data_IF_434477472707
#
_entry.id   IF_434477472707
#
_cell.length_a   1.000
_cell.length_b   1.000
_cell.length_c   1.000
_cell.angle_alpha   90.00
_cell.angle_beta   90.00
_cell.angle_gamma   90.00
#
_symmetry.space_group_name_H-M   'P 1'
#
loop_
_entity.id
_entity.type
_entity.pdbx_description
1 polymer ?
#
# COMPACT_ATOMS: atom_id res chain seq x y z
N UNK A 1 7.61 -5.98 -3.75
CA UNK A 1 8.35 -5.55 -5.36
C UNK A 1 10.02 -5.44 -5.00
N UNK A 2 10.32 -4.85 -4.00
CA UNK A 2 11.54 -5.09 -3.86
C UNK A 2 12.59 -5.94 -3.72
N UNK A 3 12.38 -6.95 -3.25
CA UNK A 3 12.44 -8.47 -2.43
C UNK A 3 13.21 -9.01 -3.95
N UNK A 4 12.63 -8.68 -5.04
CA UNK A 4 13.26 -9.08 -6.40
C UNK A 4 14.83 -8.95 -6.84
N UNK A 5 15.21 -8.23 -6.02
CA UNK A 5 16.42 -7.47 -6.49
C UNK A 5 17.69 -7.97 -5.29
N UNK A 6 18.51 -9.34 -5.17
CA UNK A 6 19.09 -9.84 -4.47
C UNK A 6 20.27 -8.94 -3.78
N UNK A 7 20.41 -7.55 -4.02
CA UNK A 7 22.05 -6.97 -3.80
C UNK A 7 20.85 -6.31 -2.89
N UNK A 8 19.65 -6.21 -2.48
CA UNK A 8 19.37 -5.47 -0.71
C UNK A 8 19.18 -6.66 -0.20
N UNK A 9 19.44 -7.81 -0.44
CA UNK A 9 18.95 -8.56 1.24
C UNK A 9 20.07 -8.51 1.96
N UNK A 10 21.30 -7.87 1.79
CA UNK A 10 22.17 -7.51 3.44
C UNK A 10 21.30 -6.26 4.19
N UNK A 11 20.30 -5.72 3.30
CA UNK A 11 20.16 -4.70 4.02
C UNK A 11 18.59 -4.82 4.36
N UNK A 12 18.31 -4.40 5.98
CA UNK A 12 16.61 -4.13 6.72
C UNK A 12 16.31 -2.89 5.53
N UNK A 13 14.90 -2.99 5.09
CA UNK A 13 14.35 -2.43 4.56
C UNK A 13 13.39 -1.75 5.27
N UNK A 14 13.30 -0.47 5.11
CA UNK A 14 12.46 0.33 6.06
C UNK A 14 11.22 1.23 5.65
N UNK A 15 10.40 1.62 6.04
CA UNK A 15 8.85 2.27 5.19
C UNK A 15 8.70 3.04 5.87
N UNK A 16 8.25 4.42 5.79
CA UNK A 16 8.32 5.79 6.41
C UNK A 16 7.64 6.96 5.46
N UNK A 17 6.47 7.53 5.75
CA UNK A 17 5.62 8.23 5.87
C UNK A 17 6.07 9.30 4.78
N UNK A 18 6.75 10.06 4.77
CA UNK A 18 7.47 11.08 4.02
C UNK A 18 6.30 12.24 4.24
N UNK A 19 6.18 12.12 5.51
CA UNK A 19 5.14 13.10 5.61
C UNK A 19 5.13 14.39 5.51
N UNK A 20 4.45 14.97 5.02
CA UNK A 20 4.39 16.64 4.60
C UNK A 20 2.82 17.57 4.88
N UNK A 21 1.95 16.35 5.59
CA UNK A 21 1.32 17.06 6.36
C UNK A 21 0.67 16.40 7.29
N UNK A 22 -0.17 16.29 8.46
CA UNK A 22 -0.62 15.65 9.60
C UNK A 22 -1.48 14.85 9.15
N UNK A 23 -2.07 14.56 8.12
CA UNK A 23 -3.00 13.27 7.25
C UNK A 23 -2.15 13.12 6.68
N UNK A 24 -1.08 12.95 6.44
CA UNK A 24 0.22 11.64 5.64
C UNK A 24 0.91 11.24 6.67
N UNK A 25 0.82 11.73 8.09
CA UNK A 25 1.70 10.61 8.91
C UNK A 25 1.17 9.25 9.29
N UNK A 26 2.01 8.67 9.39
CA UNK A 26 1.75 7.40 10.22
C UNK A 26 0.91 6.55 8.65
N UNK A 27 0.81 7.09 7.31
CA UNK A 27 0.87 6.70 6.06
C UNK A 27 1.44 5.10 5.42
N UNK A 28 2.92 5.23 6.31
CA UNK A 28 3.77 3.98 6.00
C UNK A 28 4.91 4.47 7.17
N UNK A 29 4.90 2.99 7.71
CA UNK A 29 5.73 2.65 9.13
C UNK A 29 6.18 1.82 8.98
N UNK A 30 7.28 1.78 10.16
CA UNK A 30 8.29 0.80 9.96
C UNK A 30 7.77 -0.02 11.86
N UNK A 31 8.12 -1.27 12.05
CA UNK A 31 7.45 -1.44 13.22
C UNK A 31 8.80 -2.15 14.16
N UNK A 32 8.99 -2.12 15.22
CA UNK A 32 9.67 -2.06 16.16
C UNK A 32 9.55 -3.03 17.54
N UNK A 33 9.82 -4.39 17.98
CA UNK A 33 10.03 -5.17 19.18
C UNK A 33 10.80 -4.42 19.79
N UNK A 34 11.36 -3.26 20.40
CA UNK A 34 12.45 -2.92 21.58
C UNK A 34 12.09 -1.72 22.81
N UNK A 35 13.10 -1.51 23.01
CA UNK A 35 13.03 -0.24 23.67
C UNK A 35 12.74 1.10 22.98
N UNK A 36 11.92 1.69 23.43
CA UNK A 36 12.12 2.88 22.36
C UNK A 36 12.68 3.87 23.34
N UNK A 37 13.45 3.89 22.39
CA UNK A 37 14.84 4.73 22.35
C UNK A 37 15.64 4.68 20.98
N UNK A 38 16.76 5.60 20.75
CA UNK A 38 17.67 5.68 19.45
C UNK A 38 18.72 4.34 19.22
N UNK A 39 18.83 3.99 20.55
CA UNK A 39 20.18 2.42 20.86
C UNK A 39 18.93 1.57 20.67
N UNK A 40 18.01 1.30 20.83
CA UNK A 40 17.13 -0.32 20.42
C UNK A 40 16.85 0.29 19.50
N UNK A 41 16.13 0.80 18.21
CA UNK A 41 16.00 1.50 16.97
C UNK A 41 17.17 0.93 16.40
N UNK A 42 17.82 1.92 16.69
CA UNK A 42 19.96 1.70 15.74
C UNK A 42 20.23 -0.18 15.85
N UNK A 43 19.59 -0.85 16.94
CA UNK A 43 20.37 -2.15 17.26
C UNK A 43 19.52 -2.99 16.31
N UNK A 44 18.35 -2.76 16.11
CA UNK A 44 17.24 -3.11 15.38
C UNK A 44 17.67 -3.06 13.56
N UNK A 45 17.62 -2.10 13.34
CA UNK A 45 18.16 -1.71 12.03
C UNK A 45 19.56 -2.40 11.53
N UNK A 46 19.95 -2.47 12.61
CA UNK A 46 21.37 -3.29 12.20
C UNK A 46 21.65 -5.13 12.27
N UNK A 47 20.69 -5.30 13.49
CA UNK A 47 21.33 -6.88 14.10
C UNK A 47 19.71 -7.38 13.05
N UNK A 48 18.63 -7.02 13.26
CA UNK A 48 17.46 -7.24 12.73
C UNK A 48 16.79 -8.20 13.99
N UNK A 49 17.47 -7.82 15.07
CA UNK A 49 16.52 -8.46 16.21
C UNK A 49 15.82 -7.14 17.13
N UNK A 50 14.52 -7.79 17.07
CA UNK A 50 13.63 -6.40 17.75
C UNK A 50 13.23 -5.71 16.36
N UNK A 51 13.20 -6.12 14.69
CA UNK A 51 12.78 -5.53 13.77
C UNK A 51 11.21 -6.54 13.54
N UNK A 52 10.02 -5.60 13.74
CA UNK A 52 9.12 -6.31 13.25
C UNK A 52 8.40 -6.65 12.42
N UNK A 53 8.78 -5.90 11.25
CA UNK A 53 8.57 -5.46 10.15
C UNK A 53 7.99 -4.28 9.35
N UNK A 54 7.43 -3.93 8.13
CA UNK A 54 7.02 -2.45 7.48
C UNK A 54 5.08 -2.96 7.66
N UNK A 55 4.99 -1.21 7.58
CA UNK A 55 3.60 -0.93 7.61
C UNK A 55 3.61 -0.07 6.33
N UNK A 56 3.00 -0.86 5.07
CA UNK A 56 3.19 0.03 3.34
C UNK A 56 1.74 0.41 2.53
N UNK A 57 1.58 1.12 2.12
CA UNK A 57 0.85 0.93 1.17
C UNK A 57 0.45 0.27 0.10
N UNK A 58 -0.20 -0.37 -0.45
CA UNK A 58 -0.34 -0.91 -1.82
C UNK A 58 0.63 -0.17 -2.92
N UNK A 59 1.37 -0.66 -3.34
CA UNK A 59 2.46 0.14 -4.13
C UNK A 59 1.70 0.72 -5.31
N UNK A 60 0.78 -0.29 -6.10
CA UNK A 60 -0.03 -0.66 -7.45
C UNK A 60 -0.67 0.85 -7.20
N UNK A 61 -1.24 1.56 -5.98
CA UNK A 61 -2.16 3.46 -6.45
C UNK A 61 -0.64 4.46 -6.30
N UNK A 62 0.40 4.04 -6.86
CA UNK A 62 1.41 4.97 -7.06
C UNK A 62 0.59 5.27 -8.80
N UNK A 63 1.24 6.92 -8.97
CA UNK A 63 1.06 7.22 -10.21
C UNK A 63 1.75 6.79 -11.28
N UNK A 64 2.79 6.09 -11.05
CA UNK A 64 3.88 5.84 -12.12
C UNK A 64 4.22 4.27 -11.68
N UNK A 65 3.16 3.61 -11.14
CA UNK A 65 3.60 2.17 -10.68
C UNK A 65 3.74 1.13 -11.77
N UNK A 66 2.96 0.85 -12.97
CA UNK A 66 2.99 -0.01 -13.90
C UNK A 66 3.80 1.53 -15.10
N UNK A 67 3.71 0.83 -16.33
CA UNK A 67 4.28 1.37 -17.53
C UNK A 67 2.83 1.81 -17.80
N UNK A 68 2.59 2.99 -19.06
CA UNK A 68 1.52 3.26 -19.88
C UNK A 68 1.71 4.71 -20.80
N UNK A 69 0.66 4.97 -21.16
CA UNK A 69 0.58 6.08 -22.20
C UNK A 69 -1.05 6.71 -21.76
N UNK A 70 -1.28 7.54 -20.96
CA UNK A 70 -2.58 8.11 -20.02
C UNK A 70 -3.41 8.07 -21.20
N UNK A 71 -2.93 9.11 -22.31
CA UNK A 71 -3.37 9.95 -23.12
C UNK A 71 -4.46 8.69 -24.19
N UNK A 72 -3.62 7.51 -24.30
CA UNK A 72 -4.25 6.29 -24.96
C UNK A 72 -4.90 5.35 -23.94
N UNK A 73 -5.23 5.63 -22.67
CA UNK A 73 -5.69 4.69 -22.17
C UNK A 73 -4.64 2.89 -22.32
N UNK A 74 -3.32 3.15 -22.02
CA UNK A 74 -2.56 2.15 -21.77
C UNK A 74 -1.97 2.16 -20.77
N UNK A 75 -2.20 1.12 -20.02
CA UNK A 75 -1.82 0.47 -18.48
C UNK A 75 -1.05 -0.72 -18.89
N UNK A 76 0.26 -1.12 -18.70
CA UNK A 76 0.65 -2.15 -19.10
C UNK A 76 1.91 -2.42 -17.98
N UNK A 77 1.96 -4.06 -18.09
CA UNK A 77 3.28 -4.68 -17.00
C UNK A 77 4.31 -4.96 -17.72
N UNK A 78 5.61 -4.71 -16.69
CA UNK A 78 6.83 -4.88 -18.19
C UNK A 78 7.13 -5.47 -18.97
N UNK A 79 5.92 -6.45 -19.11
CA UNK A 79 6.73 -7.52 -20.12
C UNK A 79 5.67 -7.10 -20.99
N UNK A 80 4.50 -6.97 -21.00
CA UNK A 80 3.85 -6.19 -21.96
C UNK A 80 4.85 -4.96 -22.71
N UNK A 81 4.83 -4.07 -21.80
CA UNK A 81 6.06 -3.01 -22.53
C UNK A 81 6.87 -3.77 -22.86
N UNK A 82 8.00 -4.91 -22.55
CA UNK A 82 9.41 -5.21 -23.43
C UNK A 82 8.46 -5.50 -24.76
N UNK A 83 7.62 -6.33 -25.04
CA UNK A 83 7.10 -7.23 -26.10
C UNK A 83 6.42 -5.94 -27.26
N UNK A 84 6.28 -5.28 -26.69
CA UNK A 84 5.73 -4.36 -27.31
C UNK A 84 6.72 -2.67 -27.77
N UNK A 85 8.12 -3.09 -27.22
CA UNK A 85 9.02 -2.41 -27.83
C UNK A 85 9.28 -1.20 -27.14
N UNK A 86 8.24 -0.85 -25.87
CA UNK A 86 7.84 0.37 -25.53
C UNK A 86 7.44 1.43 -26.37
N UNK A 87 6.72 0.93 -27.21
CA UNK A 87 5.82 2.02 -28.59
C UNK A 87 4.44 1.68 -28.15
N UNK A 88 4.09 2.71 -27.78
CA UNK A 88 2.20 2.93 -27.88
C UNK A 88 1.31 2.66 -29.08
N UNK A 89 0.68 1.44 -29.18
CA UNK A 89 0.45 0.76 -30.96
C UNK A 89 -1.10 1.77 -31.19
N UNK A 90 -1.85 2.83 -30.03
CA UNK A 90 -2.54 3.83 -30.54
C UNK A 90 -1.74 4.78 -31.35
N UNK A 91 -0.96 4.92 -30.94
CA UNK A 91 -0.62 6.50 -31.43
C UNK A 91 1.34 6.94 -32.12
N UNK A 92 1.60 5.52 -31.57
CA UNK A 92 2.85 5.31 -31.96
C UNK A 92 4.43 5.63 -31.00
N UNK A 93 3.67 6.76 -30.11
CA UNK A 93 4.95 7.13 -29.76
C UNK A 93 4.98 6.53 -28.13
N UNK A 94 6.37 6.63 -27.28
CA UNK A 94 6.77 5.83 -26.82
C UNK A 94 6.11 6.20 -25.27
N UNK A 95 5.56 5.04 -24.30
CA UNK A 95 4.66 4.92 -23.48
C UNK A 95 6.20 5.36 -22.18
N UNK A 96 5.30 6.09 -20.99
CA UNK A 96 6.08 6.26 -19.78
C UNK A 96 6.57 5.29 -18.89
N UNK A 97 7.91 4.70 -18.89
CA UNK A 97 8.14 3.40 -18.36
C UNK A 97 7.66 3.57 -16.65
N UNK A 98 7.44 3.12 -16.07
CA UNK A 98 6.97 2.81 -13.99
C UNK A 98 7.72 1.85 -13.60
N UNK A 99 7.33 2.41 -12.27
CA UNK A 99 8.78 1.97 -11.41
C UNK A 99 8.59 0.78 -11.39
N UNK A 100 7.89 -0.95 -11.53
CA UNK A 100 7.66 -1.76 -11.70
C UNK A 100 8.69 -2.64 -12.60
N UNK A 101 8.69 -1.68 -14.06
CA UNK A 101 9.57 -2.01 -15.04
C UNK A 101 10.87 -1.57 -14.43
N UNK A 102 11.13 -0.54 -14.14
CA UNK A 102 12.77 -0.59 -13.35
C UNK A 102 13.12 -1.45 -12.40
N UNK A 103 12.12 -2.09 -11.76
CA UNK A 103 12.68 -3.09 -10.79
C UNK A 103 12.92 -4.18 -11.38
N UNK A 104 11.81 -4.26 -12.50
CA UNK A 104 12.27 -5.87 -13.30
C UNK A 104 13.34 -5.98 -14.22
N UNK A 105 13.78 -4.23 -14.76
CA UNK A 105 14.72 -4.59 -14.92
C UNK A 105 16.30 -5.00 -14.51
N UNK A 106 15.92 -4.76 -12.82
CA UNK A 106 17.25 -5.12 -12.16
C UNK A 106 17.24 -6.39 -11.55
N UNK A 107 15.85 -6.64 -11.34
CA UNK A 107 15.05 -7.57 -10.83
C UNK A 107 16.52 -9.17 -11.30
N UNK A 108 16.95 -10.10 -10.29
CA UNK A 108 17.37 -10.86 -10.44
C UNK A 108 16.48 -12.38 -10.14
N UNK A 109 15.33 -12.16 -9.53
CA UNK A 109 14.27 -13.37 -8.93
C UNK A 109 13.10 -12.71 -9.75
N UNK A 110 12.52 -14.13 -9.72
CA UNK A 110 10.99 -14.43 -10.34
C UNK A 110 9.98 -13.31 -9.06
N UNK A 111 8.79 -12.86 -9.64
CA UNK A 111 7.51 -12.64 -8.71
C UNK A 111 7.70 -13.27 -7.71
N UNK A 112 7.59 -14.40 -7.68
CA UNK A 112 7.02 -15.68 -6.59
C UNK A 112 8.44 -15.95 -5.60
N UNK A 113 9.41 -15.64 -6.19
CA UNK A 113 10.80 -15.96 -4.99
C UNK A 113 10.98 -14.75 -4.38
N UNK A 114 10.47 -13.67 -4.35
CA UNK A 114 10.04 -12.00 -4.15
C UNK A 114 9.38 -12.42 -3.12
N UNK A 115 7.98 -12.47 -3.61
CA UNK A 115 7.05 -13.13 -2.64
C UNK A 115 7.62 -13.65 -1.33
N UNK A 116 7.84 -14.45 -1.40
CA UNK A 116 8.49 -16.22 -0.53
C UNK A 116 9.81 -14.85 0.54
N UNK A 117 10.11 -13.62 -0.06
CA UNK A 117 11.34 -13.57 1.09
C UNK A 117 10.88 -12.16 1.67
N UNK A 118 10.39 -11.94 0.95
CA UNK A 118 8.83 -10.75 2.12
C UNK A 118 9.01 -11.28 3.33
N UNK A 119 9.92 -10.84 4.20
CA UNK A 119 9.62 -10.69 5.55
C UNK A 119 8.14 -9.74 5.78
N UNK A 120 7.61 -10.18 7.14
CA UNK A 120 6.23 -9.45 7.69
C UNK A 120 6.27 -8.03 7.26
N UNK A 121 5.29 -8.01 6.29
CA UNK A 121 4.90 -6.58 6.03
C UNK A 121 3.28 -6.38 5.66
N UNK A 122 2.67 -5.12 6.00
CA UNK A 122 1.00 -4.99 6.37
C UNK A 122 0.99 -4.33 4.87
N UNK A 123 0.19 -4.69 3.44
CA UNK A 123 -0.37 -3.62 3.00
C UNK A 123 -1.81 -2.95 3.45
N UNK A 124 -1.49 -1.95 4.00
CA UNK A 124 -3.06 -0.83 3.94
C UNK A 124 -3.45 -0.61 3.32
N UNK A 125 -4.39 0.54 3.09
CA UNK A 125 -5.12 1.52 2.36
C UNK A 125 -5.60 2.40 3.95
N UNK A 126 -5.59 3.51 3.68
CA UNK A 126 -6.42 4.62 4.91
C UNK A 126 -7.71 4.24 5.03
N UNK A 127 -8.27 4.40 6.42
CA UNK A 127 -9.61 4.35 7.31
C UNK A 127 -10.25 4.99 6.50
N UNK A 128 -10.06 6.22 6.26
CA UNK A 128 -10.81 7.27 5.60
C UNK A 128 -11.29 6.57 4.32
N UNK A 129 -10.57 5.99 3.50
CA UNK A 129 -10.60 5.38 1.84
C UNK A 129 -11.58 4.54 2.26
N UNK A 130 -11.61 3.86 2.93
CA UNK A 130 -12.42 2.60 3.24
C UNK A 130 -13.66 3.20 3.74
N UNK A 131 -13.81 4.20 4.65
CA UNK A 131 -15.25 4.86 5.24
C UNK A 131 -15.70 5.42 3.46
N UNK A 132 -15.25 6.36 2.97
CA UNK A 132 -15.28 6.90 1.59
C UNK A 132 -15.93 5.71 0.68
N UNK A 133 -15.41 4.23 0.62
CA UNK A 133 -15.65 3.71 -0.11
C UNK A 133 -16.85 3.26 0.21
N UNK A 134 -17.62 3.20 1.63
CA UNK A 134 -18.90 2.56 1.97
C UNK A 134 -19.91 3.46 1.99
N UNK A 135 -19.53 4.51 2.59
CA UNK A 135 -20.54 5.91 2.26
C UNK A 135 -20.58 5.82 0.43
N UNK A 136 -20.23 5.78 0.21
CA UNK A 136 -19.99 6.32 -1.74
C UNK A 136 -19.92 7.87 -1.57
N UNK A 137 -19.10 8.90 -0.61
CA UNK A 137 -18.42 9.65 -0.73
C UNK A 137 -17.50 10.40 -0.71
N UNK A 138 -16.97 11.42 -0.59
CA UNK A 138 -15.71 12.07 -1.15
C UNK A 138 -14.91 11.82 0.74
N UNK A 139 -13.43 11.02 -0.01
CA UNK A 139 -12.40 11.37 1.74
C UNK A 139 -12.72 12.77 2.53
N UNK A 140 -12.89 13.88 1.63
CA UNK A 140 -12.73 14.92 2.36
C UNK A 140 -14.44 15.61 2.93
N UNK A 141 -15.52 14.83 2.38
CA UNK A 141 -16.70 15.39 2.60
C UNK A 141 -17.45 14.65 4.04
N UNK A 142 -17.87 15.84 4.50
CA UNK A 142 -17.91 16.05 6.32
C UNK A 142 -18.97 15.05 6.76
N UNK A 143 -19.60 14.35 5.85
CA UNK A 143 -20.00 12.60 6.85
C UNK A 143 -18.58 11.31 7.08
N UNK A 144 -17.82 11.28 5.58
CA UNK A 144 -16.35 10.75 5.96
C UNK A 144 -15.82 11.47 7.21
N UNK A 145 -15.37 12.51 7.12
CA UNK A 145 -14.68 12.93 8.36
C UNK A 145 -15.48 12.84 9.66
N UNK A 146 -16.68 13.11 9.73
CA UNK A 146 -17.12 12.88 11.27
C UNK A 146 -17.54 11.27 11.65
N UNK A 147 -17.33 10.30 10.88
CA UNK A 147 -17.31 9.26 10.81
C UNK A 147 -15.97 8.57 11.59
N UNK A 148 -15.19 9.18 10.58
CA UNK A 148 -13.56 8.67 10.77
C UNK A 148 -13.19 9.14 12.01
N UNK A 149 -13.27 10.07 12.79
CA UNK A 149 -13.16 11.34 13.76
C UNK A 149 -13.92 10.14 15.11
N UNK A 150 -14.92 10.01 14.73
CA UNK A 150 -15.75 8.78 15.91
C UNK A 150 -15.56 7.38 15.76
N UNK A 151 -14.65 7.19 15.27
CA UNK A 151 -13.80 5.47 14.73
C UNK A 151 -12.88 5.58 15.95
N UNK A 152 -12.32 6.81 15.61
CA UNK A 152 -10.81 7.10 16.49
C UNK A 152 -11.01 6.94 17.72
N UNK A 153 -12.08 7.99 18.09
CA UNK A 153 -12.77 8.09 19.19
C UNK A 153 -12.81 6.85 20.40
N UNK A 154 -13.23 6.17 19.52
CA UNK A 154 -14.24 4.86 19.96
C UNK A 154 -13.43 3.86 20.29
N UNK A 155 -12.32 3.30 19.21
CA UNK A 155 -11.77 2.72 18.62
C UNK A 155 -10.05 2.56 19.25
N UNK A 156 -9.48 3.66 19.19
CA UNK A 156 -8.28 4.08 19.10
C UNK A 156 -7.36 4.80 17.56
N UNK A 157 -6.17 4.31 18.01
CA UNK A 157 -5.52 4.79 16.99
C UNK A 157 -6.02 3.89 15.01
N UNK A 158 -5.66 4.92 14.57
CA UNK A 158 -6.03 4.28 13.09
C UNK A 158 -5.43 2.89 13.07
N UNK A 159 -3.94 2.83 13.05
CA UNK A 159 -3.25 1.75 12.78
C UNK A 159 -3.65 0.64 13.06
N UNK A 160 -4.09 0.75 14.88
CA UNK A 160 -4.51 -0.11 15.57
C UNK A 160 -6.16 -0.77 15.11
N UNK A 161 -6.69 0.29 14.30
CA UNK A 161 -8.71 -0.27 13.92
C UNK A 161 -7.66 -1.10 12.69
N UNK A 162 -6.77 -0.69 11.90
CA UNK A 162 -6.33 -1.20 10.87
C UNK A 162 -6.09 -2.74 10.99
N UNK A 163 -5.39 -3.00 11.70
CA UNK A 163 -4.54 -4.32 12.06
C UNK A 163 -4.76 -5.24 13.08
N UNK A 164 -5.03 -4.48 14.22
CA UNK A 164 -4.57 -5.40 15.57
C UNK A 164 -6.59 -5.35 16.47
N UNK A 165 -7.34 -4.57 16.30
CA UNK A 165 -8.66 -4.41 16.92
C UNK A 165 -9.30 -5.89 16.47
N UNK A 166 -10.08 -5.84 17.41
CA UNK A 166 -10.85 -7.23 17.15
C UNK A 166 -12.36 -6.73 15.87
N UNK A 167 -12.75 -7.59 14.88
CA UNK A 167 -13.64 -7.56 13.64
C UNK A 167 -15.15 -7.41 14.93
N UNK A 168 -14.91 -8.07 15.87
CA UNK A 168 -16.35 -7.70 16.67
C UNK A 168 -16.60 -6.60 17.12
N UNK A 169 -15.35 -6.14 17.91
CA UNK A 169 -15.15 -4.58 18.41
C UNK A 169 -15.54 -3.50 17.30
N UNK A 170 -15.19 -3.77 16.15
CA UNK A 170 -15.38 -2.87 14.88
C UNK A 170 -16.68 -2.99 14.48
N UNK A 171 -17.05 -4.09 14.49
CA UNK A 171 -18.41 -4.37 13.97
C UNK A 171 -19.45 -3.80 14.89
N UNK A 172 -19.41 -3.97 16.04
CA UNK A 172 -20.14 -2.95 17.02
C UNK A 172 -20.03 -1.46 16.53
N UNK A 173 -19.38 -0.42 16.57
CA UNK A 173 -19.21 0.50 16.62
C UNK A 173 -19.24 0.97 15.16
N UNK A 174 -18.40 0.38 14.08
CA UNK A 174 -18.73 0.55 13.10
C UNK A 174 -19.61 0.20 11.99
N UNK A 175 -19.83 -0.68 12.67
CA UNK A 175 -20.93 -1.79 11.58
C UNK A 175 -20.54 -2.87 11.06
N UNK A 176 -21.44 -3.39 10.11
CA UNK A 176 -20.89 -4.81 9.63
C UNK A 176 -20.07 -4.21 8.42
N UNK A 177 -20.24 -3.46 7.49
CA UNK A 177 -19.50 -2.97 5.84
C UNK A 177 -18.16 -2.81 6.32
N UNK A 178 -17.90 -2.04 7.63
CA UNK A 178 -16.34 -1.74 7.93
C UNK A 178 -16.27 -3.23 8.73
N UNK A 179 -16.47 -3.47 9.64
CA UNK A 179 -15.80 -4.76 9.80
C UNK A 179 -15.38 -5.73 8.64
N UNK A 180 -16.29 -6.17 7.82
CA UNK A 180 -15.85 -7.07 6.82
C UNK A 180 -14.87 -6.12 5.68
N UNK A 181 -14.68 -4.80 5.80
CA UNK A 181 -13.65 -4.33 4.96
C UNK A 181 -12.41 -4.34 5.46
N UNK A 182 -12.38 -4.59 7.14
CA UNK A 182 -11.01 -4.50 7.55
C UNK A 182 -10.47 -5.53 7.17
N UNK A 183 -11.65 -6.97 7.68
CA UNK A 183 -11.57 -8.21 7.48
C UNK A 183 -10.88 -8.55 5.81
N UNK A 184 -11.21 -7.87 5.12
CA UNK A 184 -10.97 -7.93 3.47
C UNK A 184 -9.32 -7.46 3.65
N UNK A 185 -9.27 -6.24 4.15
CA UNK A 185 -7.88 -5.66 4.10
C UNK A 185 -6.59 -6.42 4.33
N UNK A 186 -7.05 -6.77 5.98
CA UNK A 186 -6.10 -7.64 6.74
C UNK A 186 -5.87 -9.21 5.82
N UNK A 187 -6.81 -9.47 5.25
CA UNK A 187 -6.38 -10.82 4.33
C UNK A 187 -6.01 -10.73 3.09
N UNK A 188 -5.79 -9.63 2.91
CA UNK A 188 -5.51 -9.21 1.23
C UNK A 188 -6.40 -9.13 -0.49
N UNK A 189 -7.79 -9.43 0.26
CA UNK A 189 -8.62 -9.33 -0.69
C UNK A 189 -9.32 -7.95 -0.72
N UNK A 190 -8.47 -7.53 -1.70
CA UNK A 190 -8.44 -6.23 -2.48
C UNK A 190 -8.99 -6.40 -3.78
N UNK A 191 -9.30 -5.39 -4.28
CA UNK A 191 -9.52 -5.05 -5.91
C UNK A 191 -8.38 -4.33 -6.22
N UNK A 192 -7.58 -4.29 -6.84
CA UNK A 192 -6.53 -3.22 -7.55
C UNK A 192 -6.72 -2.95 -8.78
N UNK A 193 -6.62 -1.41 -9.25
CA UNK A 193 -6.48 -0.86 -10.50
C UNK A 193 -5.08 0.38 -10.36
N UNK A 194 -4.14 -0.22 -11.62
CA UNK A 194 -2.73 -0.35 -11.48
C UNK A 194 -2.99 1.23 -11.76
N UNK A 195 -2.36 2.05 -10.92
CA UNK A 195 -1.66 3.84 -11.51
C UNK A 195 -0.35 3.83 -12.40
N UNK A 196 -0.40 4.52 -13.14
CA UNK A 196 0.47 4.59 -14.52
C UNK A 196 0.26 6.33 -15.10
N UNK A 197 1.94 6.63 -15.85
CA UNK A 197 1.43 7.56 -16.29
C UNK A 197 1.34 9.11 -15.84
N UNK A 198 1.26 8.90 -14.29
CA UNK A 198 1.01 10.43 -13.56
C UNK A 198 -0.92 10.22 -13.03
N UNK A 199 -1.49 9.02 -13.20
CA UNK A 199 -2.69 9.12 -13.10
C UNK A 199 -2.63 7.58 -11.71
N UNK A 200 -2.82 8.03 -10.33
CA UNK A 200 -3.01 7.03 -9.25
C UNK A 200 -3.19 6.15 -9.55
N UNK A 201 -3.38 4.99 -8.92
CA UNK A 201 -4.09 3.58 -9.13
C UNK A 201 -5.24 3.74 -7.96
N UNK A 202 -6.21 2.63 -7.80
CA UNK A 202 -7.11 2.09 -6.90
C UNK A 202 -7.16 1.17 -6.66
N UNK A 203 -7.08 1.13 -4.90
CA UNK A 203 -7.39 0.05 -3.89
C UNK A 203 -9.01 0.47 -3.31
N UNK A 204 -9.91 -0.63 -3.86
CA UNK A 204 -11.12 -1.17 -3.70
C UNK A 204 -11.26 -2.20 -2.31
N UNK A 205 -11.97 -2.47 -1.31
CA UNK A 205 -12.36 -3.25 -0.65
C UNK A 205 -13.33 -4.15 -0.60
N UNK A 206 -14.35 -3.30 -2.11
CA UNK A 206 -15.73 -4.21 -2.45
C UNK A 206 -16.27 -4.83 -1.21
N UNK A 207 -17.01 -4.31 -0.72
CA UNK A 207 -17.51 -4.82 0.77
C UNK A 207 -18.92 -4.85 0.27
N UNK A 208 -19.74 -4.27 -1.10
CA UNK A 208 -20.87 -4.92 -1.31
C UNK A 208 -20.81 -5.95 -2.27
N UNK A 209 -21.55 -6.75 -2.67
CA UNK A 209 -21.66 -7.79 -3.91
C UNK A 209 -22.36 -7.49 -4.93
#
# INVERSE_FOLDING_TARGET
MNRRCSFLDPFTLVSNSDAHSLQKLGREATLFDTEISFQGIYNALKTRDGFAGTIEFFPQEGKYYFDGHRKCDICWNPVTTIDNNSICPKCGKPVTKGVMYRVTELADRTIEQGIKLSEDFYSITSLIDIISEITNKSPNSKTVQTEYLRLIESLGAELEILLNINLSDIKTVGGKELSEGIKRLRAGYVSIKEGFDGEFGEIKIKTKT
#
